data_IF_410469934985
#
_entry.id   IF_410469934985
#
_cell.length_a   1.000
_cell.length_b   1.000
_cell.length_c   1.000
_cell.angle_alpha   90.00
_cell.angle_beta   90.00
_cell.angle_gamma   90.00
#
_symmetry.space_group_name_H-M   'P 1'
#
loop_
_entity.id
_entity.type
_entity.pdbx_description
1 polymer ?
#
# COMPACT_ATOMS: atom_id res chain seq x y z
N UNK A 1 6.89 21.35 19.79
CA UNK A 1 6.22 20.17 19.52
C UNK A 1 5.50 20.18 18.67
N UNK A 2 5.74 19.75 17.26
CA UNK A 2 5.55 19.64 16.04
C UNK A 2 4.53 17.93 16.04
N UNK A 3 3.49 17.77 16.45
CA UNK A 3 2.83 16.71 15.72
C UNK A 3 2.51 16.54 14.72
N UNK A 4 2.78 16.14 13.60
CA UNK A 4 2.02 16.22 11.99
C UNK A 4 0.84 15.54 11.89
N UNK A 5 -0.17 15.90 12.20
CA UNK A 5 -1.59 15.00 12.49
C UNK A 5 -1.94 15.45 10.89
N UNK A 6 -1.97 14.14 9.79
CA UNK A 6 -2.27 14.00 8.82
C UNK A 6 -4.05 14.13 8.83
N UNK A 7 -4.55 15.40 8.36
CA UNK A 7 -6.10 15.07 8.09
C UNK A 7 -6.38 14.09 6.84
N UNK A 8 -6.91 13.32 8.12
CA UNK A 8 -8.01 12.03 7.06
C UNK A 8 -8.73 12.76 5.83
N UNK A 9 -8.14 13.24 4.81
CA UNK A 9 -8.83 13.04 3.99
C UNK A 9 -9.85 11.80 3.60
N UNK A 10 -11.21 11.76 3.45
CA UNK A 10 -12.16 10.35 3.23
C UNK A 10 -11.73 8.97 2.71
N UNK A 11 -10.52 9.58 1.86
CA UNK A 11 -10.09 8.65 0.63
C UNK A 11 -8.74 8.10 0.86
N UNK A 12 -8.01 8.48 2.34
CA UNK A 12 -6.94 8.46 2.25
C UNK A 12 -6.36 6.96 3.00
N UNK A 13 -5.76 5.81 1.95
CA UNK A 13 -5.86 4.58 2.68
C UNK A 13 -4.48 4.44 2.78
N UNK A 14 -3.40 5.32 2.86
CA UNK A 14 -1.93 5.33 3.42
C UNK A 14 -1.36 5.37 5.18
N UNK A 15 -0.24 4.83 4.83
CA UNK A 15 0.14 4.45 7.13
C UNK A 15 -0.13 2.94 7.35
N UNK A 16 -1.12 2.98 8.03
CA UNK A 16 -1.66 1.83 8.75
C UNK A 16 -2.89 1.43 8.16
N UNK A 17 -2.93 0.28 7.94
CA UNK A 17 -4.01 -0.43 7.27
C UNK A 17 -4.48 -2.15 6.84
N UNK A 18 -5.77 -1.89 7.56
CA UNK A 18 -5.73 -4.05 7.99
C UNK A 18 -7.23 -4.35 7.01
N UNK A 19 -6.62 -5.72 6.22
CA UNK A 19 -7.71 -6.06 5.37
C UNK A 19 -8.08 -7.76 5.95
N UNK A 20 -8.76 -7.86 5.64
CA UNK A 20 -9.18 -9.56 5.90
C UNK A 20 -8.54 -10.30 4.40
N UNK A 21 -8.04 -11.67 5.33
CA UNK A 21 -7.99 -12.67 3.79
C UNK A 21 -8.90 -12.29 2.53
N UNK A 22 -10.11 -12.82 3.00
CA UNK A 22 -11.36 -12.46 2.29
C UNK A 22 -11.26 -10.83 1.23
N UNK A 23 -11.49 -10.05 2.12
CA UNK A 23 -11.26 -8.55 1.70
C UNK A 23 -9.94 -8.76 0.33
N UNK A 24 -9.08 -9.09 0.97
CA UNK A 24 -7.68 -9.00 0.12
C UNK A 24 -7.79 -10.12 -1.03
N UNK A 25 -8.38 -10.94 -1.17
CA UNK A 25 -8.23 -12.10 -2.29
C UNK A 25 -9.18 -11.28 -3.56
N UNK A 26 -10.47 -10.47 -2.67
CA UNK A 26 -11.55 -9.76 -3.36
C UNK A 26 -11.33 -8.94 -4.64
N UNK A 27 -9.91 -8.49 -3.59
CA UNK A 27 -9.44 -7.26 -4.44
C UNK A 27 -8.17 -7.70 -5.58
N UNK A 28 -8.13 -8.68 -5.53
CA UNK A 28 -6.95 -9.54 -6.34
C UNK A 28 -5.77 -8.84 -5.35
N UNK A 29 -5.37 -8.76 -4.44
CA UNK A 29 -4.42 -8.15 -3.47
C UNK A 29 -3.85 -6.72 -3.88
N UNK A 30 -2.70 -6.25 -3.79
CA UNK A 30 -2.29 -5.27 -4.06
C UNK A 30 -1.29 -4.49 -5.53
N UNK A 31 -1.27 -3.52 -6.32
CA UNK A 31 -1.23 -3.56 -7.69
C UNK A 31 0.43 -3.82 -7.35
N UNK A 32 1.11 -4.26 -8.25
CA UNK A 32 2.68 -4.86 -8.25
C UNK A 32 3.52 -3.49 -9.17
N UNK A 33 2.81 -2.83 -9.76
CA UNK A 33 3.59 -2.33 -10.55
C UNK A 33 3.67 -0.67 -10.41
N UNK A 34 3.52 -0.20 -9.43
CA UNK A 34 3.93 1.00 -8.41
C UNK A 34 5.16 0.86 -8.37
N UNK A 35 6.26 1.53 -9.03
CA UNK A 35 7.33 1.33 -8.84
C UNK A 35 7.94 2.99 -8.28
N UNK A 36 8.31 3.65 -7.70
CA UNK A 36 8.39 5.15 -7.28
C UNK A 36 7.47 5.59 -6.11
N UNK A 37 7.68 6.81 -5.49
CA UNK A 37 6.85 7.56 -4.55
C UNK A 37 5.38 7.51 -5.41
N UNK A 38 4.26 7.26 -4.73
CA UNK A 38 2.98 6.92 -4.55
C UNK A 38 1.57 6.97 -5.85
N UNK A 39 0.62 6.64 -4.88
CA UNK A 39 -0.62 6.53 -5.65
C UNK A 39 -0.69 5.06 -5.49
N UNK A 40 -0.09 4.26 -4.97
CA UNK A 40 -0.74 2.79 -4.60
C UNK A 40 -1.44 2.74 -3.46
N UNK A 41 -1.27 3.48 -2.55
CA UNK A 41 -2.36 3.51 -1.65
C UNK A 41 -3.71 4.15 -1.87
N UNK A 42 -3.96 4.76 -3.03
CA UNK A 42 -5.43 5.19 -3.89
C UNK A 42 -5.49 4.14 -4.86
N UNK A 43 -4.84 3.73 -5.01
CA UNK A 43 -5.25 2.31 -5.91
C UNK A 43 -6.20 0.94 -5.60
N UNK A 44 -5.76 1.06 -4.22
CA UNK A 44 -5.75 0.00 -3.25
C UNK A 44 -7.17 0.64 -2.36
N UNK A 45 -7.26 1.86 -2.19
CA UNK A 45 -8.69 2.03 -1.80
C UNK A 45 -9.89 2.41 -2.99
N UNK A 46 -9.42 2.42 -4.21
CA UNK A 46 -9.94 2.34 -5.85
C UNK A 46 -10.84 0.95 -5.71
N UNK A 47 -9.73 -0.18 -5.58
CA UNK A 47 -9.83 -1.59 -5.59
C UNK A 47 -11.05 -2.07 -4.31
N UNK A 48 -10.61 -1.75 -3.33
CA UNK A 48 -11.55 -1.78 -2.13
C UNK A 48 -13.13 -1.50 -2.40
N UNK A 49 -13.32 0.48 -2.43
CA UNK A 49 -14.92 0.68 -3.59
C UNK A 49 -15.69 -0.18 -4.52
N UNK A 50 -14.37 0.00 -5.67
CA UNK A 50 -15.37 -0.94 -6.60
C UNK A 50 -15.63 -2.60 -6.07
N UNK A 51 -14.98 -3.14 -5.10
CA UNK A 51 -15.67 -4.39 -4.89
C UNK A 51 -17.06 -3.87 -3.94
N UNK A 52 -17.14 -2.76 -3.89
CA UNK A 52 -18.58 -2.74 -2.95
C UNK A 52 -18.14 -2.41 -2.05
N UNK A 53 -16.71 -2.35 -0.71
CA UNK A 53 -16.51 -2.32 0.60
C UNK A 53 -16.26 -0.79 0.98
N UNK A 54 -15.98 -0.82 1.89
CA UNK A 54 -16.62 0.56 3.18
C UNK A 54 -15.50 0.60 3.65
N UNK A 55 -14.72 1.88 4.07
CA UNK A 55 -13.43 1.73 5.02
C UNK A 55 -13.78 2.32 6.22
N UNK A 56 -13.58 1.43 7.18
CA UNK A 56 -13.86 1.96 8.55
C UNK A 56 -12.47 2.20 9.12
N UNK A 57 -12.64 3.73 10.20
CA UNK A 57 -11.78 4.41 10.92
C UNK A 57 -11.90 4.16 12.15
N UNK A 58 -10.84 3.94 12.97
CA UNK A 58 -10.79 4.04 14.94
C UNK A 58 -11.52 6.01 14.69
N UNK A 59 -11.85 6.48 16.03
CA UNK A 59 -11.95 7.73 15.89
C UNK A 59 -10.73 8.28 15.78
N UNK A 60 -11.02 10.08 15.64
CA UNK A 60 -9.38 10.59 15.77
C UNK A 60 -8.65 10.41 16.80
N UNK A 61 -9.26 10.58 17.79
CA UNK A 61 -8.52 10.78 19.27
C UNK A 61 -7.91 9.37 19.60
N UNK A 62 -8.49 8.07 19.08
CA UNK A 62 -7.73 6.74 19.18
C UNK A 62 -6.82 6.49 18.24
N UNK A 63 -7.10 6.68 17.01
CA UNK A 63 -6.97 6.67 15.80
C UNK A 63 -4.97 7.17 15.64
N UNK A 64 -4.40 7.93 16.29
CA UNK A 64 -3.39 9.15 16.39
C UNK A 64 -2.39 8.26 16.34
N UNK A 65 -1.57 8.64 14.99
CA UNK A 65 0.06 7.51 14.57
C UNK A 65 1.13 8.69 15.20
N UNK A 66 2.22 8.40 15.36
CA UNK A 66 3.79 8.70 15.39
C UNK A 66 4.55 8.82 14.28
N UNK A 67 5.02 9.68 13.30
CA UNK A 67 6.26 9.26 12.36
C UNK A 67 7.41 9.02 13.25
N UNK A 68 8.32 8.23 13.00
CA UNK A 68 9.63 8.12 13.03
C UNK A 68 10.04 9.12 12.05
N UNK A 69 10.78 10.53 12.36
CA UNK A 69 11.45 11.27 11.69
C UNK A 69 12.67 10.62 10.75
N UNK A 70 12.60 10.93 9.82
CA UNK A 70 13.60 10.80 8.43
C UNK A 70 13.52 11.75 7.54
N UNK A 71 14.89 11.86 7.01
CA UNK A 71 14.71 12.95 5.59
C UNK A 71 14.45 12.28 4.30
N UNK A 72 13.69 13.20 3.59
CA UNK A 72 12.83 12.39 2.11
C UNK A 72 14.48 11.25 1.73
N UNK A 73 13.62 9.91 1.21
CA UNK A 73 14.57 9.03 0.66
C UNK A 73 14.85 9.34 -1.00
N UNK A 74 16.66 9.56 -0.82
CA UNK A 74 16.97 10.07 -2.38
C UNK A 74 16.46 9.36 -3.31
N UNK A 75 16.16 7.76 -3.10
CA UNK A 75 16.17 6.90 -3.87
C UNK A 75 14.21 6.49 -4.35
N UNK A 76 13.70 7.74 -4.07
CA UNK A 76 11.86 7.28 -3.89
C UNK A 76 11.39 8.49 -5.07
N UNK A 77 11.83 8.48 -5.68
CA UNK A 77 11.37 9.41 -6.61
C UNK A 77 10.10 9.78 -7.21
N UNK A 78 9.07 10.37 -7.44
CA UNK A 78 7.72 10.37 -7.79
C UNK A 78 7.49 9.76 -8.67
N UNK A 79 6.49 8.43 -8.83
CA UNK A 79 6.17 7.86 -9.83
C UNK A 79 5.46 8.79 -10.72
N UNK A 80 5.95 8.87 -12.13
CA UNK A 80 5.44 9.74 -13.21
C UNK A 80 3.91 9.61 -13.65
N UNK A 81 3.79 8.11 -13.16
CA UNK A 81 2.53 7.53 -14.27
C UNK A 81 1.25 7.17 -12.73
N UNK A 82 1.69 7.65 -11.90
CA UNK A 82 1.10 7.80 -10.67
C UNK A 82 -0.70 8.19 -11.09
N UNK A 83 -0.78 8.84 -11.44
CA UNK A 83 -2.39 9.48 -12.02
C UNK A 83 -2.82 8.51 -12.54
N UNK A 84 -2.36 8.24 -14.07
CA UNK A 84 -2.38 7.27 -14.82
C UNK A 84 -3.01 5.99 -14.36
N UNK A 85 -2.18 5.41 -13.31
CA UNK A 85 -2.24 4.33 -12.68
C UNK A 85 -3.83 4.13 -12.07
N UNK A 86 -3.65 4.88 -11.49
CA UNK A 86 -5.17 5.51 -10.13
C UNK A 86 -6.19 5.19 -11.19
N UNK A 87 -6.28 6.00 -12.42
CA UNK A 87 -7.39 6.19 -13.25
C UNK A 87 -7.81 5.11 -14.17
N UNK A 88 -7.14 4.01 -14.42
CA UNK A 88 -6.80 2.49 -14.82
C UNK A 88 -7.26 1.35 -13.84
N UNK A 89 -7.60 1.53 -12.73
CA UNK A 89 -7.28 0.77 -11.42
C UNK A 89 -8.70 -0.02 -11.94
N UNK A 90 -9.63 0.29 -12.75
CA UNK A 90 -10.59 -0.70 -12.87
C UNK A 90 -10.51 -1.76 -14.16
N UNK A 91 -9.56 -0.91 -14.83
CA UNK A 91 -9.20 -2.20 -15.94
C UNK A 91 -7.91 -2.83 -15.44
N UNK A 92 -7.11 -2.60 -14.58
CA UNK A 92 -5.64 -3.25 -14.00
C UNK A 92 -6.17 -4.24 -13.09
N UNK A 93 -6.98 -4.18 -12.03
CA UNK A 93 -7.13 -4.73 -10.58
C UNK A 93 -7.32 -6.57 -11.01
N UNK A 94 -7.61 -6.93 -11.97
CA UNK A 94 -7.92 -7.90 -12.13
C UNK A 94 -6.73 -8.81 -12.53
N UNK A 95 -6.02 -8.25 -13.32
CA UNK A 95 -5.04 -8.65 -14.04
C UNK A 95 -3.48 -8.23 -13.38
N UNK A 96 -3.08 -6.69 -12.27
CA UNK A 96 -2.42 -6.74 -11.30
C UNK A 96 -2.54 -6.71 -10.18
N UNK A 97 -2.05 -7.95 -9.73
CA UNK A 97 -2.67 -8.32 -8.25
C UNK A 97 -2.05 -9.30 -7.93
N UNK A 98 -2.19 -9.71 -7.00
CA UNK A 98 -1.66 -11.49 -6.50
C UNK A 98 -1.12 -12.10 -7.23
N UNK A 99 -2.32 -12.57 -8.41
CA UNK A 99 -2.40 -13.48 -9.06
C UNK A 99 -1.04 -13.53 -10.32
N UNK A 100 -0.30 -12.27 -10.24
CA UNK A 100 0.52 -11.62 -11.33
C UNK A 100 1.77 -11.55 -10.68
N UNK A 101 2.02 -11.73 -9.43
CA UNK A 101 2.88 -11.18 -7.87
C UNK A 101 4.17 -12.23 -8.78
N UNK A 102 5.26 -11.93 -8.82
CA UNK A 102 6.77 -12.03 -9.22
C UNK A 102 7.38 -11.85 -8.36
N UNK A 103 8.00 -12.77 -7.84
CA UNK A 103 9.14 -12.68 -6.90
C UNK A 103 10.21 -13.94 -6.50
N UNK A 104 11.54 -13.83 -5.91
CA UNK A 104 12.17 -14.71 -5.60
C UNK A 104 13.20 -14.56 -4.30
N UNK A 105 12.16 -15.59 -3.31
CA UNK A 105 12.90 -15.90 -2.11
C UNK A 105 14.47 -16.08 -2.33
N UNK A 106 15.35 -14.59 -1.76
CA UNK A 106 16.81 -14.88 -1.17
C UNK A 106 17.18 -15.41 -0.36
N UNK A 107 16.72 -14.45 1.04
CA UNK A 107 16.79 -15.24 2.13
C UNK A 107 15.86 -15.69 3.24
N UNK A 108 15.74 -16.29 4.46
CA UNK A 108 15.10 -16.13 5.28
C UNK A 108 15.69 -16.22 6.73
N UNK A 109 15.29 -15.14 7.51
CA UNK A 109 15.99 -15.39 8.85
C UNK A 109 15.14 -15.27 9.76
N UNK A 110 15.28 -16.25 10.78
CA UNK A 110 13.71 -15.77 11.63
C UNK A 110 14.75 -15.72 13.17
N UNK A 111 14.12 -14.67 13.44
CA UNK A 111 14.97 -14.03 15.17
C UNK A 111 13.92 -14.33 16.03
N UNK A 112 14.12 -14.06 17.23
CA UNK A 112 13.22 -14.16 18.15
C UNK A 112 12.06 -12.99 18.27
N UNK A 113 12.33 -11.89 17.49
CA UNK A 113 11.05 -10.85 17.79
C UNK A 113 10.21 -10.71 16.26
N UNK A 114 10.98 -10.91 15.18
CA UNK A 114 10.87 -10.88 13.91
C UNK A 114 11.04 -12.51 12.73
N UNK A 115 10.50 -12.73 11.85
CA UNK A 115 11.10 -13.04 10.66
C UNK A 115 11.33 -12.46 8.90
N UNK A 116 12.17 -12.07 9.08
CA UNK A 116 12.77 -11.13 7.53
C UNK A 116 12.76 -12.16 6.64
N UNK A 117 12.16 -11.28 5.17
CA UNK A 117 12.16 -12.61 4.48
C UNK A 117 12.58 -11.91 3.45
N UNK A 118 14.31 -12.00 2.91
CA UNK A 118 14.61 -10.77 1.63
C UNK A 118 14.03 -11.79 0.51
N UNK A 119 13.95 -10.32 -0.73
CA UNK A 119 13.56 -10.86 -1.82
C UNK A 119 13.98 -10.16 -2.56
N UNK A 120 13.55 -10.69 -3.93
CA UNK A 120 14.28 -10.33 -5.21
C UNK A 120 12.55 -10.06 -5.97
N UNK A 121 12.49 -8.46 -6.03
CA UNK A 121 10.68 -7.96 -6.97
C UNK A 121 11.28 -7.72 -8.60
N UNK A 122 12.38 -8.18 -8.80
CA UNK A 122 12.86 -7.66 -10.15
C UNK A 122 13.03 -6.30 -10.31
N UNK A 123 13.03 -5.56 -11.98
CA UNK A 123 13.10 -4.16 -12.08
C UNK A 123 11.33 -3.75 -12.62
N UNK A 124 11.23 -2.42 -12.74
CA UNK A 124 10.25 -1.72 -13.39
C UNK A 124 10.22 -2.33 -14.85
#
# INVERSE_FOLDING_TARGET
ENSFFYYCNNNYFGGVSAVSKEQFQKINGFPNNYWGWGGEDDDIFNRLVFQGMKISRPSGDMGKCRMIRHSRDKKNEPNPQRFRRISHTRQTMKTDGIKSLSYKVVDIEKDLLYTQITVDIGKP
#
